data_IF_262774055911
#
_entry.id   IF_262774055911
#
_cell.length_a   1.000
_cell.length_b   1.000
_cell.length_c   1.000
_cell.angle_alpha   90.00
_cell.angle_beta   90.00
_cell.angle_gamma   90.00
#
_symmetry.space_group_name_H-M   'P 1'
#
loop_
_entity.id
_entity.type
_entity.pdbx_description
1 polymer ?
#
# COMPACT_ATOMS: atom_id res chain seq x y z
N UNK A 1 -5.27 2.16 28.24
CA UNK A 1 -4.80 1.83 26.92
C UNK A 1 -5.21 2.51 25.91
N UNK A 2 -6.63 2.13 25.62
CA UNK A 2 -7.61 2.98 24.79
C UNK A 2 -8.13 4.16 24.62
N UNK A 3 -7.99 4.61 26.01
CA UNK A 3 -8.01 6.45 26.26
C UNK A 3 -6.85 6.93 25.81
N UNK A 4 -5.44 6.24 25.51
CA UNK A 4 -4.40 7.09 25.46
C UNK A 4 -4.18 7.44 23.77
N UNK A 5 -4.94 6.22 22.89
CA UNK A 5 -4.93 6.24 22.09
C UNK A 5 -5.65 7.07 21.00
N UNK A 6 -6.71 7.29 21.86
CA UNK A 6 -8.29 8.23 21.43
C UNK A 6 -7.43 9.63 21.56
N UNK A 7 -6.58 10.00 22.84
CA UNK A 7 -6.63 11.20 22.86
C UNK A 7 -4.72 11.58 21.80
N UNK A 8 -4.37 10.48 21.06
CA UNK A 8 -3.70 10.59 20.25
C UNK A 8 -4.19 11.35 18.59
N UNK A 9 -5.60 10.84 18.31
CA UNK A 9 -5.66 11.53 17.16
C UNK A 9 -5.81 13.01 17.45
N UNK A 10 -5.19 13.29 16.25
CA UNK A 10 -5.88 14.92 16.25
C UNK A 10 -7.14 15.30 15.60
N UNK A 11 -7.37 16.34 16.72
CA UNK A 11 -8.44 16.93 16.27
C UNK A 11 -9.24 17.85 15.24
N UNK A 12 -8.02 18.07 14.00
CA UNK A 12 -8.67 18.81 13.11
C UNK A 12 -7.67 18.23 12.03
N UNK A 13 -8.21 18.04 10.62
CA UNK A 13 -7.30 17.91 9.32
C UNK A 13 -6.01 18.89 9.02
N UNK A 14 -6.25 19.90 10.08
CA UNK A 14 -5.06 20.98 9.74
C UNK A 14 -3.82 19.89 10.96
N UNK A 15 -4.21 19.69 11.76
CA UNK A 15 -3.01 19.13 12.91
C UNK A 15 -2.55 18.08 11.96
N UNK A 16 -3.46 17.26 11.58
CA UNK A 16 -2.68 16.06 10.35
C UNK A 16 -1.68 16.82 9.38
N UNK A 17 -2.70 17.47 8.56
CA UNK A 17 -1.45 18.25 7.43
C UNK A 17 -0.40 19.11 8.13
N UNK A 18 0.23 20.01 9.10
CA UNK A 18 0.76 20.09 9.76
C UNK A 18 2.22 19.33 9.86
N UNK A 19 1.23 17.70 10.74
CA UNK A 19 2.13 16.82 10.94
C UNK A 19 2.75 16.20 10.00
N UNK A 20 2.67 15.67 8.78
CA UNK A 20 2.77 15.48 7.80
C UNK A 20 3.28 16.16 6.71
N UNK A 21 3.84 17.56 7.34
CA UNK A 21 4.12 18.41 6.17
C UNK A 21 3.49 19.04 4.87
N UNK A 22 2.03 18.63 5.05
CA UNK A 22 1.20 18.81 3.69
C UNK A 22 0.60 20.13 4.09
N UNK A 23 0.83 21.12 4.35
CA UNK A 23 0.87 22.50 4.49
C UNK A 23 1.55 23.37 3.27
N UNK A 24 2.90 22.49 2.63
CA UNK A 24 3.69 23.15 1.94
C UNK A 24 2.82 22.96 0.30
N UNK A 25 1.59 23.45 0.06
CA UNK A 25 1.47 24.06 -1.20
C UNK A 25 1.96 25.15 -1.79
N UNK A 26 2.40 24.56 -2.89
CA UNK A 26 3.42 25.96 -3.37
C UNK A 26 4.95 25.45 -3.40
N UNK A 27 5.20 24.69 -2.61
CA UNK A 27 6.96 24.24 -2.88
C UNK A 27 7.35 24.02 -3.79
N UNK A 28 8.75 24.39 -4.36
CA UNK A 28 8.92 24.16 -5.88
C UNK A 28 9.06 22.81 -6.16
N UNK A 29 8.01 21.96 -7.06
CA UNK A 29 8.50 20.73 -7.69
C UNK A 29 9.78 20.23 -8.29
N UNK A 30 10.42 21.66 -8.75
CA UNK A 30 11.46 21.56 -9.61
C UNK A 30 12.50 22.88 -8.90
N UNK A 31 13.65 22.15 -9.22
CA UNK A 31 14.97 23.14 -8.83
C UNK A 31 15.13 24.69 -9.55
N UNK A 32 15.40 25.48 -9.45
CA UNK A 32 16.24 26.65 -9.83
C UNK A 32 16.37 25.96 -11.62
N UNK A 33 16.73 25.38 -12.07
CA UNK A 33 17.03 24.45 -13.01
C UNK A 33 16.13 23.51 -13.76
N UNK A 34 15.17 23.55 -13.54
CA UNK A 34 13.74 22.66 -13.86
C UNK A 34 13.86 21.18 -13.98
N UNK A 35 15.07 21.05 -12.91
CA UNK A 35 15.10 19.39 -12.57
C UNK A 35 14.32 18.92 -11.01
N UNK A 36 13.72 17.85 -11.06
CA UNK A 36 12.78 17.22 -10.44
C UNK A 36 13.84 17.52 -8.49
N UNK A 37 13.18 18.29 -7.70
CA UNK A 37 13.83 18.37 -6.41
C UNK A 37 13.67 16.82 -5.73
N UNK A 38 12.74 15.80 -5.63
CA UNK A 38 12.74 14.26 -5.59
C UNK A 38 12.33 13.91 -6.78
N UNK A 39 13.54 12.42 -6.93
CA UNK A 39 12.90 11.33 -8.45
C UNK A 39 13.10 10.08 -6.83
N UNK A 40 11.66 9.66 -7.65
CA UNK A 40 11.58 8.37 -7.15
C UNK A 40 12.16 6.84 -7.85
N UNK A 41 12.90 6.07 -7.41
CA UNK A 41 13.69 5.09 -8.58
C UNK A 41 12.63 4.24 -8.56
N UNK A 42 12.11 3.64 -9.37
CA UNK A 42 11.41 2.96 -9.99
C UNK A 42 12.13 0.88 -9.96
N UNK A 43 11.87 0.29 -9.75
CA UNK A 43 12.47 -1.29 -9.69
C UNK A 43 11.54 -2.07 -10.16
N UNK A 44 11.53 -3.11 -11.42
CA UNK A 44 10.85 -4.29 -11.71
C UNK A 44 10.29 -5.13 -10.13
N UNK A 45 9.13 -5.46 -9.91
CA UNK A 45 8.81 -5.87 -9.21
C UNK A 45 9.66 -7.39 -8.45
N UNK A 46 10.65 -8.60 -9.49
CA UNK A 46 11.37 -9.11 -9.13
C UNK A 46 12.52 -8.62 -8.39
N UNK A 47 12.86 -7.60 -8.87
CA UNK A 47 14.04 -6.71 -8.16
C UNK A 47 13.66 -6.06 -6.89
N UNK A 48 12.68 -5.68 -6.54
CA UNK A 48 12.43 -4.78 -5.35
C UNK A 48 11.88 -5.91 -4.92
N UNK A 49 11.13 -7.03 -4.83
CA UNK A 49 11.40 -8.22 -3.67
C UNK A 49 12.28 -8.87 -3.71
N UNK A 50 13.42 -9.09 -3.88
CA UNK A 50 14.38 -9.61 -3.62
C UNK A 50 15.47 -8.77 -3.03
N UNK A 51 15.15 -7.46 -3.03
CA UNK A 51 16.17 -6.49 -2.09
C UNK A 51 14.98 -6.40 -0.95
N UNK A 52 13.77 -6.56 -1.05
CA UNK A 52 13.00 -6.43 -0.10
C UNK A 52 13.16 -7.84 1.51
N UNK A 53 12.79 -9.00 0.77
CA UNK A 53 12.87 -9.99 1.52
C UNK A 53 14.72 -10.01 2.12
N UNK A 54 15.51 -9.80 1.38
CA UNK A 54 16.69 -9.64 1.68
C UNK A 54 17.57 -8.88 2.67
N UNK A 55 16.26 -7.89 3.17
CA UNK A 55 16.19 -6.41 4.28
C UNK A 55 16.65 -7.18 5.79
N UNK A 56 17.30 -7.26 6.72
CA UNK A 56 17.20 -7.83 7.89
C UNK A 56 15.72 -8.05 8.66
N UNK A 57 15.36 -9.33 8.90
CA UNK A 57 14.77 -9.16 9.71
C UNK A 57 13.16 -9.20 9.05
N UNK A 58 13.02 -9.49 7.55
CA UNK A 58 11.86 -9.49 6.58
C UNK A 58 11.23 -10.56 6.65
N UNK A 59 11.84 -11.70 6.16
CA UNK A 59 11.90 -13.19 6.25
C UNK A 59 11.06 -13.72 7.70
N UNK A 60 12.06 -13.22 8.53
CA UNK A 60 11.15 -13.83 9.97
C UNK A 60 9.87 -13.18 10.35
N UNK A 61 9.57 -11.66 9.34
CA UNK A 61 7.64 -11.39 9.19
C UNK A 61 7.28 -12.73 8.94
N UNK A 62 7.51 -12.93 7.71
CA UNK A 62 7.62 -13.68 6.92
C UNK A 62 6.88 -14.86 7.29
N UNK A 63 7.56 -15.63 8.11
CA UNK A 63 7.92 -17.05 8.60
C UNK A 63 6.70 -16.97 9.95
N UNK A 64 6.71 -15.59 10.87
CA UNK A 64 5.99 -15.03 12.12
C UNK A 64 4.64 -15.54 11.19
N UNK A 65 4.09 -14.66 10.22
CA UNK A 65 2.71 -14.41 9.99
C UNK A 65 2.11 -15.67 9.52
N UNK A 66 3.14 -16.45 8.97
CA UNK A 66 2.82 -18.08 8.37
C UNK A 66 2.20 -18.71 9.72
N UNK A 67 3.14 -18.78 10.03
CA UNK A 67 2.95 -19.56 11.87
C UNK A 67 1.73 -18.78 12.42
N UNK A 68 1.35 -17.84 12.21
CA UNK A 68 0.18 -17.16 13.24
C UNK A 68 -0.89 -17.73 12.68
N UNK A 69 -0.89 -17.83 10.84
CA UNK A 69 -1.60 -18.29 10.45
C UNK A 69 -2.36 -20.20 10.96
N UNK A 70 -1.37 -20.58 10.94
CA UNK A 70 -1.11 -22.32 10.81
C UNK A 70 -1.20 -22.29 12.25
N UNK A 71 -1.20 -22.00 13.23
CA UNK A 71 -1.52 -22.11 14.58
C UNK A 71 -2.98 -21.94 14.89
N UNK A 72 -4.05 -21.55 14.06
CA UNK A 72 -5.45 -21.49 14.16
C UNK A 72 -5.72 -22.61 13.56
N UNK A 73 -6.87 -23.38 13.82
CA UNK A 73 -7.74 -24.49 13.50
C UNK A 73 -8.49 -23.98 12.45
N UNK A 74 -9.06 -22.85 13.12
CA UNK A 74 -10.16 -22.41 12.84
C UNK A 74 -10.16 -20.96 12.61
N UNK A 75 -10.72 -20.06 11.21
CA UNK A 75 -10.86 -18.83 11.18
C UNK A 75 -10.85 -17.42 12.61
N UNK A 76 -10.22 -17.03 13.12
CA UNK A 76 -10.58 -16.18 14.70
C UNK A 76 -11.94 -15.26 14.42
N UNK A 77 -13.02 -15.36 15.45
CA UNK A 77 -14.62 -14.46 15.23
C UNK A 77 -13.53 -13.03 15.89
N UNK A 78 -12.45 -12.83 17.00
CA UNK A 78 -12.26 -11.98 17.11
C UNK A 78 -10.64 -11.23 16.07
N UNK A 79 -10.82 -10.52 15.02
CA UNK A 79 -9.61 -10.03 14.30
C UNK A 79 -9.03 -8.98 14.78
N UNK A 80 -7.63 -9.31 15.28
CA UNK A 80 -6.70 -8.04 15.59
C UNK A 80 -5.85 -7.62 14.78
N UNK A 81 -5.22 -8.62 13.79
CA UNK A 81 -4.62 -8.60 12.53
C UNK A 81 -4.77 -9.45 11.60
N UNK A 82 -4.26 -9.07 10.56
CA UNK A 82 -3.73 -9.30 8.94
C UNK A 82 -4.14 -11.36 9.14
N UNK A 83 -3.54 -11.36 10.01
CA UNK A 83 -3.06 -13.15 9.87
C UNK A 83 -4.74 -13.75 10.56
N UNK A 84 -5.59 -12.77 11.06
CA UNK A 84 -6.80 -13.57 11.51
C UNK A 84 -8.11 -13.15 10.33
N UNK A 85 -7.47 -13.06 9.00
CA UNK A 85 -8.16 -12.61 8.26
C UNK A 85 -8.96 -13.72 7.55
N UNK A 86 -9.74 -14.27 7.34
CA UNK A 86 -10.34 -15.44 6.34
C UNK A 86 -9.70 -15.70 5.34
N UNK A 87 -9.10 -14.73 4.52
CA UNK A 87 -8.90 -15.01 3.28
C UNK A 87 -7.72 -16.19 3.26
N UNK A 88 -6.51 -15.53 4.34
CA UNK A 88 -5.09 -16.47 4.28
C UNK A 88 -5.60 -17.67 5.11
N UNK A 89 -6.79 -17.93 5.43
CA UNK A 89 -6.99 -19.62 6.18
C UNK A 89 -7.69 -20.02 5.14
N UNK A 90 -8.57 -19.75 4.22
CA UNK A 90 -9.10 -20.32 2.86
C UNK A 90 -8.80 -20.10 1.74
N UNK A 91 -7.81 -19.68 1.46
CA UNK A 91 -7.00 -18.94 0.06
C UNK A 91 -6.27 -20.47 0.08
N UNK A 92 -6.74 -21.13 -1.15
CA UNK A 92 -6.07 -22.10 -2.08
C UNK A 92 -5.15 -22.31 -3.02
N UNK A 93 -3.85 -22.52 -3.24
CA UNK A 93 -3.27 -23.19 -4.33
C UNK A 93 -3.80 -23.68 -5.33
N UNK A 94 -3.00 -23.49 -6.22
CA UNK A 94 -3.47 -24.38 -7.88
C UNK A 94 -2.92 -25.76 -8.32
N UNK A 95 -2.68 -25.99 -6.89
CA UNK A 95 -2.70 -27.37 -6.17
C UNK A 95 -4.15 -28.49 -5.01
N UNK A 96 -4.85 -27.04 -4.92
CA UNK A 96 -6.00 -27.40 -4.13
C UNK A 96 -5.25 -27.40 -2.64
N UNK A 97 -4.14 -26.71 -1.79
CA UNK A 97 -3.86 -27.13 -0.86
C UNK A 97 -4.12 -25.47 -0.11
N UNK A 98 -3.95 -25.50 1.26
CA UNK A 98 -3.92 -24.61 1.61
C UNK A 98 -3.02 -23.76 1.45
N UNK A 99 -2.72 -22.22 0.76
CA UNK A 99 -1.88 -21.49 0.73
C UNK A 99 -0.69 -21.40 1.42
N UNK A 100 -1.15 -20.71 2.79
CA UNK A 100 -0.29 -20.64 4.01
C UNK A 100 -0.16 -22.06 4.69
N UNK A 101 -1.27 -22.70 5.54
CA UNK A 101 -0.83 -23.76 6.24
C UNK A 101 -0.22 -24.87 5.53
N UNK A 102 -0.25 -25.24 4.51
CA UNK A 102 0.34 -26.18 3.99
C UNK A 102 1.35 -25.95 2.72
N UNK A 103 2.18 -24.67 3.29
CA UNK A 103 3.34 -24.11 2.70
C UNK A 103 4.33 -24.90 3.19
N UNK A 104 4.91 -25.99 3.74
CA UNK A 104 5.54 -26.93 3.84
C UNK A 104 7.29 -25.89 4.34
N UNK A 105 8.53 -25.61 3.91
CA UNK A 105 9.02 -24.87 4.06
C UNK A 105 9.02 -23.64 2.95
N UNK A 106 8.28 -23.56 2.52
CA UNK A 106 8.04 -22.30 1.44
C UNK A 106 7.74 -20.55 2.11
N UNK A 107 8.47 -19.54 2.01
CA UNK A 107 7.99 -18.63 2.43
C UNK A 107 6.58 -18.12 1.72
N UNK A 108 5.33 -17.26 2.60
CA UNK A 108 4.07 -17.37 1.83
C UNK A 108 3.88 -15.84 2.04
N UNK A 109 4.00 -15.09 0.51
CA UNK A 109 3.81 -13.63 0.94
C UNK A 109 2.29 -13.07 0.93
N UNK A 110 1.74 -12.44 1.31
CA UNK A 110 0.36 -11.88 0.86
C UNK A 110 0.64 -10.57 0.81
N UNK A 111 0.01 -9.85 -0.54
CA UNK A 111 0.28 -8.22 -1.19
C UNK A 111 -1.04 -7.72 -0.85
N UNK A 112 -1.18 -6.67 -0.33
CA UNK A 112 -2.48 -5.77 -0.39
C UNK A 112 -2.24 -4.66 -1.60
N UNK A 113 -2.88 -5.20 -2.90
CA UNK A 113 -3.07 -4.12 -3.55
C UNK A 113 -4.17 -3.13 -3.76
N UNK A 114 -3.72 -1.92 -3.41
CA UNK A 114 -4.58 -0.42 -3.46
C UNK A 114 -4.25 0.58 -4.65
N UNK A 115 -5.14 0.81 -5.27
CA UNK A 115 -5.77 1.77 -6.23
C UNK A 115 -6.02 2.58 -5.70
N UNK A 116 -5.59 4.06 -5.43
CA UNK A 116 -6.26 5.17 -5.24
C UNK A 116 -6.19 6.49 -6.62
N UNK A 117 -6.97 7.43 -6.45
CA UNK A 117 -7.31 8.10 -7.75
C UNK A 117 -7.16 9.50 -6.36
N UNK A 118 -6.13 10.68 -6.78
CA UNK A 118 -6.38 11.88 -6.02
C UNK A 118 -6.58 13.23 -7.19
N UNK A 119 -6.53 14.38 -6.74
CA UNK A 119 -6.36 15.30 -7.75
C UNK A 119 -5.01 16.41 -7.65
N UNK A 120 -4.28 16.05 -8.52
CA UNK A 120 -3.13 16.86 -8.31
C UNK A 120 -3.43 18.13 -8.73
N UNK A 121 -4.17 18.40 -8.96
CA UNK A 121 -4.38 20.39 -8.90
C UNK A 121 -5.21 21.02 -7.65
N UNK A 122 -5.33 20.06 -6.92
CA UNK A 122 -6.32 20.31 -5.23
C UNK A 122 -8.11 20.60 -5.95
N UNK A 123 -9.06 20.19 -4.99
CA UNK A 123 -9.97 20.71 -4.88
C UNK A 123 -10.80 21.71 -5.24
N UNK A 124 -10.61 22.13 -6.78
CA UNK A 124 -11.08 23.44 -6.81
C UNK A 124 -12.51 23.43 -7.25
N UNK A 125 -13.38 24.35 -6.61
CA UNK A 125 -14.80 24.59 -6.93
C UNK A 125 -15.54 24.37 -8.27
N UNK A 126 -14.68 24.39 -9.43
CA UNK A 126 -14.46 24.25 -10.51
C UNK A 126 -13.95 23.44 -11.35
N UNK A 127 -14.74 22.07 -11.13
CA UNK A 127 -14.17 20.93 -11.76
C UNK A 127 -12.99 20.00 -11.56
N UNK A 128 -13.21 18.92 -11.66
CA UNK A 128 -11.94 17.87 -11.90
C UNK A 128 -11.54 18.13 -12.99
N UNK A 129 -10.51 18.64 -13.12
CA UNK A 129 -9.45 18.71 -14.86
C UNK A 129 -8.51 18.26 -14.75
N UNK A 130 -7.99 17.24 -13.66
CA UNK A 130 -7.30 16.68 -13.83
C UNK A 130 -6.81 15.27 -12.40
N UNK A 131 -7.41 14.07 -12.91
CA UNK A 131 -6.99 13.16 -11.67
C UNK A 131 -6.30 12.10 -11.94
N UNK A 132 -4.91 11.84 -11.21
CA UNK A 132 -4.37 10.65 -11.19
C UNK A 132 -4.12 10.01 -10.27
N UNK A 133 -4.29 8.46 -10.75
CA UNK A 133 -4.52 7.43 -10.21
C UNK A 133 -2.44 7.21 -9.35
N UNK A 134 -2.76 6.42 -8.61
CA UNK A 134 -1.56 5.52 -8.38
C UNK A 134 -2.18 4.14 -7.63
N UNK A 135 -1.28 3.05 -8.47
CA UNK A 135 -1.62 1.66 -7.49
C UNK A 135 -0.56 1.36 -6.78
N UNK A 136 -0.50 0.97 -5.92
CA UNK A 136 0.58 0.50 -4.25
C UNK A 136 0.24 -0.73 -3.61
N UNK A 137 1.39 -1.07 -3.12
CA UNK A 137 1.57 -2.92 -2.69
C UNK A 137 2.43 -2.63 -1.47
N UNK A 138 1.50 -3.46 -0.14
CA UNK A 138 1.63 -3.10 0.31
C UNK A 138 1.94 -4.47 1.22
N UNK A 139 2.79 -4.77 2.18
CA UNK A 139 2.92 -6.71 2.42
C UNK A 139 2.27 -6.72 3.60
N UNK A 140 1.48 -8.07 4.01
CA UNK A 140 0.69 -7.96 4.95
C UNK A 140 1.19 -9.20 6.17
N UNK A 141 2.44 -9.61 5.60
CA UNK A 141 3.30 -10.62 6.31
C UNK A 141 3.55 -9.71 7.55
N UNK A 142 3.72 -8.20 7.07
CA UNK A 142 4.70 -7.42 8.16
C UNK A 142 3.54 -6.66 8.92
N UNK A 143 4.32 -6.56 10.52
CA UNK A 143 3.54 -5.88 11.20
C UNK A 143 2.99 -4.42 11.03
N UNK A 144 1.81 -3.72 11.88
CA UNK A 144 1.20 -3.00 11.14
C UNK A 144 2.25 -1.53 11.51
N UNK A 145 2.79 -1.58 12.33
CA UNK A 145 3.83 -0.31 12.25
C UNK A 145 4.79 -0.15 11.34
N UNK A 146 5.19 -1.10 10.72
CA UNK A 146 5.90 -1.22 9.51
C UNK A 146 5.17 -1.18 7.77
N UNK A 147 4.28 -1.66 8.30
CA UNK A 147 3.26 -1.92 6.95
C UNK A 147 3.13 -0.31 6.35
N UNK A 148 2.62 0.38 7.11
CA UNK A 148 2.37 1.59 6.32
C UNK A 148 3.68 2.55 6.27
N UNK A 149 4.62 2.16 6.32
CA UNK A 149 5.98 3.14 5.80
C UNK A 149 6.24 2.76 4.98
N UNK A 150 6.23 4.40 4.37
CA UNK A 150 6.99 4.55 2.43
C UNK A 150 7.87 3.71 2.22
N UNK A 151 8.78 3.06 3.34
CA UNK A 151 10.05 2.45 2.94
C UNK A 151 9.53 0.88 2.55
N UNK A 152 8.42 0.50 3.11
CA UNK A 152 8.19 -0.90 2.85
C UNK A 152 7.12 -1.07 1.34
N UNK A 153 6.43 0.11 1.12
CA UNK A 153 5.17 0.37 -0.09
C UNK A 153 5.88 0.33 -1.36
N UNK A 154 5.54 -0.86 -2.20
CA UNK A 154 5.73 -1.39 -3.51
C UNK A 154 5.08 0.17 -4.65
N UNK A 155 5.31 0.53 -5.52
CA UNK A 155 4.46 1.69 -6.25
C UNK A 155 4.84 0.83 -7.93
N UNK A 156 3.68 -0.05 -8.17
CA UNK A 156 3.43 -0.80 -9.37
C UNK A 156 3.77 -0.17 -10.70
N UNK A 157 2.68 1.59 -10.73
CA UNK A 157 2.11 2.30 -11.55
C UNK A 157 1.73 3.78 -11.12
N UNK A 158 1.48 4.31 -11.98
CA UNK A 158 0.77 5.70 -11.60
C UNK A 158 0.09 5.71 -13.19
N UNK A 159 -1.27 6.00 -12.67
CA UNK A 159 -2.00 6.16 -13.75
C UNK A 159 -2.63 7.27 -14.10
N UNK A 160 -1.91 8.30 -15.40
CA UNK A 160 -1.83 9.46 -15.72
C UNK A 160 -3.46 9.84 -16.04
N UNK A 161 -3.93 10.82 -15.78
CA UNK A 161 -5.42 11.43 -15.85
C UNK A 161 -5.79 11.54 -17.64
N UNK A 162 -5.04 11.52 -18.47
CA UNK A 162 -5.14 11.44 -20.03
C UNK A 162 -5.97 10.48 -20.57
N UNK A 163 -5.99 9.17 -19.63
CA UNK A 163 -6.43 7.58 -20.48
C UNK A 163 -7.83 7.80 -20.72
N UNK A 164 -8.85 8.61 -20.18
CA UNK A 164 -9.93 8.36 -19.89
C UNK A 164 -10.82 9.78 -21.16
N UNK A 165 -9.82 10.59 -22.25
CA UNK A 165 -10.33 10.82 -23.16
C UNK A 165 -10.55 10.69 -24.23
N UNK A 166 -9.74 9.15 -24.49
CA UNK A 166 -9.54 8.72 -25.67
C UNK A 166 -10.85 7.96 -26.13
N UNK A 167 -11.99 7.68 -25.25
CA UNK A 167 -12.89 6.77 -25.63
C UNK A 167 -14.14 7.41 -25.83
N UNK A 168 -14.43 8.66 -25.62
CA UNK A 168 -15.32 9.42 -26.03
C UNK A 168 -15.47 10.04 -27.82
N UNK A 169 -14.43 10.19 -27.77
CA UNK A 169 -13.99 10.83 -29.50
C UNK A 169 -14.35 9.92 -30.69
N UNK A 170 -14.66 8.67 -29.88
CA UNK A 170 -14.58 7.31 -31.47
C UNK A 170 -15.79 6.73 -31.15
N UNK A 171 -16.80 7.46 -30.56
CA UNK A 171 -18.46 6.87 -30.54
C UNK A 171 -19.45 7.80 -31.08
N UNK A 172 -18.70 8.77 -31.77
CA UNK A 172 -19.57 9.88 -32.66
C UNK A 172 -18.56 9.82 -34.28
N UNK A 173 -18.72 8.96 -35.15
CA UNK A 173 -18.03 8.67 -36.23
C UNK A 173 -19.04 7.71 -37.12
#
# INVERSE_FOLDING_TARGET
>A
EQEATLASIPESIWTLESRFNLEHCGEALLSEHNKPLKTYEYYPFWDWFGQFIALPGIEEFGDQFCEEVSGHSEVPLDKKSAADGRLVHELRGHDGKLFIADRGSEGRWVFLLNTNFFNVEGNCIRGRTSQTGMIAMTCLNLPLSMRNNHAFIYIPALIPAHLHELDEKNAES
#
